data_IF_651979708652
#
_entry.id   IF_651979708652
#
_cell.length_a   1.000
_cell.length_b   1.000
_cell.length_c   1.000
_cell.angle_alpha   90.00
_cell.angle_beta   90.00
_cell.angle_gamma   90.00
#
_symmetry.space_group_name_H-M   'P 1'
#
loop_
_entity.id
_entity.type
_entity.pdbx_description
1 polymer ?
#
# COMPACT_ATOMS: atom_id res chain seq x y z
N UNK A 1 8.14 12.00 -14.34
CA UNK A 1 7.47 11.10 -12.74
C UNK A 1 6.89 12.19 -12.08
N UNK A 2 5.92 12.59 -12.88
CA UNK A 2 5.32 13.23 -11.98
C UNK A 2 4.35 12.37 -10.66
N UNK A 3 4.50 13.13 -9.26
CA UNK A 3 3.23 13.28 -8.33
C UNK A 3 2.63 12.18 -7.86
N UNK A 4 3.11 10.97 -7.54
CA UNK A 4 2.19 9.41 -7.43
C UNK A 4 2.93 9.29 -6.20
N UNK A 5 3.46 9.83 -5.31
CA UNK A 5 4.84 9.17 -4.30
C UNK A 5 3.94 10.03 -2.77
N UNK A 6 2.37 8.87 -3.08
CA UNK A 6 1.51 8.98 -1.59
C UNK A 6 1.47 7.85 -1.14
N UNK A 7 2.67 7.53 -0.66
CA UNK A 7 3.08 5.88 -0.33
C UNK A 7 3.09 6.15 0.88
N UNK A 8 2.41 5.11 1.96
CA UNK A 8 2.53 4.75 3.54
C UNK A 8 3.22 3.59 3.35
N UNK A 9 4.71 4.19 3.86
CA UNK A 9 5.64 2.85 4.23
C UNK A 9 5.19 1.96 5.63
N UNK A 10 5.30 0.21 5.29
CA UNK A 10 5.01 -0.47 6.40
C UNK A 10 5.51 -0.08 7.73
N UNK A 11 4.82 0.07 8.70
CA UNK A 11 5.35 0.18 10.40
C UNK A 11 6.08 -0.31 10.74
N UNK A 12 6.39 -1.95 10.04
CA UNK A 12 7.61 -2.85 10.61
C UNK A 12 8.91 -2.81 10.31
N UNK A 13 9.73 -1.58 10.03
CA UNK A 13 11.00 -2.09 9.30
C UNK A 13 12.03 -1.01 10.28
N UNK A 14 13.28 -1.33 10.19
CA UNK A 14 14.53 -0.95 11.27
C UNK A 14 14.68 0.34 11.00
N UNK A 15 14.79 0.98 11.67
CA UNK A 15 15.30 2.43 11.61
C UNK A 15 16.92 2.91 10.34
N UNK A 16 17.68 1.37 10.82
CA UNK A 16 18.44 1.70 9.27
C UNK A 16 17.82 1.73 8.36
N UNK A 17 16.94 0.78 7.71
CA UNK A 17 16.22 0.45 6.63
C UNK A 17 15.52 1.61 6.34
N UNK A 18 14.81 2.35 7.05
CA UNK A 18 14.06 3.79 6.80
C UNK A 18 15.42 4.48 6.22
N UNK A 19 16.41 4.80 6.66
CA UNK A 19 17.25 5.72 6.65
C UNK A 19 17.53 5.05 5.24
N UNK A 20 18.00 4.09 4.96
CA UNK A 20 18.90 3.66 3.11
C UNK A 20 17.77 3.83 2.49
N UNK A 21 16.56 3.45 2.73
CA UNK A 21 15.29 3.89 1.75
C UNK A 21 15.38 5.40 1.37
N UNK A 22 15.21 6.24 2.34
CA UNK A 22 15.09 7.66 2.19
C UNK A 22 16.09 8.41 1.28
N UNK A 23 17.39 7.85 1.54
CA UNK A 23 18.70 8.45 0.56
C UNK A 23 18.59 7.71 -0.37
N UNK A 24 18.25 6.32 -0.97
CA UNK A 24 17.78 6.34 -2.13
C UNK A 24 16.89 6.50 -3.18
N UNK A 25 15.81 6.91 -1.92
CA UNK A 25 14.42 7.47 -2.90
C UNK A 25 14.58 8.93 -3.20
N UNK A 26 15.27 9.73 -2.35
CA UNK A 26 16.26 11.21 -2.73
C UNK A 26 16.79 11.01 -4.29
N UNK A 27 17.84 10.59 -4.37
CA UNK A 27 18.30 9.88 -6.06
C UNK A 27 17.44 9.67 -6.70
N UNK A 28 16.72 8.63 -6.86
CA UNK A 28 15.57 8.50 -7.41
C UNK A 28 14.55 9.58 -8.28
N UNK A 29 14.33 10.58 -7.34
CA UNK A 29 13.59 11.60 -7.35
C UNK A 29 14.23 12.94 -8.11
N UNK A 30 15.30 12.33 -8.14
CA UNK A 30 16.50 13.49 -9.14
C UNK A 30 16.92 12.63 -10.21
N UNK A 31 16.04 12.06 -10.29
CA UNK A 31 16.25 11.38 -11.66
C UNK A 31 17.25 10.22 -12.53
N UNK A 32 17.58 9.49 -10.88
CA UNK A 32 18.29 8.28 -10.86
C UNK A 32 17.53 6.88 -11.21
N UNK A 33 17.63 6.21 -11.76
CA UNK A 33 16.70 4.89 -12.36
C UNK A 33 17.03 3.75 -11.43
N UNK A 34 16.08 3.32 -10.67
CA UNK A 34 16.80 1.60 -9.91
C UNK A 34 16.55 0.98 -11.14
N UNK A 35 17.97 -0.30 -10.62
CA UNK A 35 17.58 -1.19 -10.83
C UNK A 35 16.70 -2.30 -10.92
N UNK A 36 16.12 -2.94 -11.94
CA UNK A 36 14.93 -4.37 -11.75
C UNK A 36 14.96 -4.37 -10.29
N UNK A 37 16.46 -5.42 -9.51
CA UNK A 37 15.61 -5.57 -8.08
C UNK A 37 15.71 -4.50 -7.21
N UNK A 38 16.22 -3.27 -7.45
CA UNK A 38 15.79 -2.51 -6.20
C UNK A 38 14.08 -1.84 -6.76
N UNK A 39 13.71 -1.91 -7.80
CA UNK A 39 12.81 -1.54 -8.32
C UNK A 39 11.80 -2.43 -7.15
N UNK A 40 11.82 -3.47 -7.27
CA UNK A 40 11.15 -4.84 -6.81
C UNK A 40 11.17 -4.83 -5.12
N UNK A 41 12.39 -4.46 -4.45
CA UNK A 41 12.43 -4.26 -3.07
C UNK A 41 11.68 -2.88 -2.49
N UNK A 42 11.49 -1.99 -3.66
CA UNK A 42 10.79 -0.65 -3.29
C UNK A 42 9.27 -1.05 -3.16
N UNK A 43 8.95 -2.02 -4.59
CA UNK A 43 7.88 -2.00 -4.65
C UNK A 43 7.31 -2.91 -3.32
N UNK A 44 8.20 -3.89 -3.12
CA UNK A 44 7.90 -4.69 -1.79
C UNK A 44 7.65 -3.77 -0.39
N UNK A 45 8.12 -2.74 -0.48
CA UNK A 45 8.30 -1.56 0.52
C UNK A 45 7.22 -1.25 0.78
N UNK A 46 7.00 -0.64 -0.45
CA UNK A 46 5.24 0.24 -0.43
C UNK A 46 4.09 -0.94 -0.07
N UNK A 47 4.16 -2.17 -0.61
CA UNK A 47 3.34 -3.22 -0.82
C UNK A 47 2.60 -2.72 -2.31
N UNK A 48 2.87 -2.53 -3.14
CA UNK A 48 2.87 -1.78 -4.39
C UNK A 48 3.30 -2.98 -5.60
N UNK A 49 2.63 -2.85 -6.90
CA UNK A 49 3.17 -3.66 -8.15
C UNK A 49 4.51 -3.21 -8.48
N UNK A 50 5.65 -3.73 -9.03
CA UNK A 50 6.44 -2.86 -9.63
C UNK A 50 5.86 -2.05 -11.00
N UNK A 51 5.55 -2.40 -11.34
CA UNK A 51 4.41 -1.90 -12.67
C UNK A 51 3.69 -0.77 -11.88
N UNK A 52 3.65 -0.56 -11.10
CA UNK A 52 2.84 0.51 -10.17
C UNK A 52 4.11 1.58 -9.55
N UNK A 53 5.21 1.38 -9.72
CA UNK A 53 6.60 2.36 -9.88
C UNK A 53 6.87 2.58 -11.06
N UNK A 54 6.72 2.08 -11.77
CA UNK A 54 7.03 2.53 -13.29
C UNK A 54 6.10 2.66 -14.19
N UNK A 55 5.07 2.92 -13.35
CA UNK A 55 3.95 3.76 -13.73
C UNK A 55 3.05 3.01 -15.03
N UNK A 56 3.40 1.83 -15.08
CA UNK A 56 2.77 1.32 -16.09
C UNK A 56 1.15 0.75 -16.02
N UNK A 57 0.99 1.25 -14.60
CA UNK A 57 -0.43 0.82 -13.97
C UNK A 57 -0.91 2.38 -13.02
N UNK A 58 -1.88 2.66 -12.82
CA UNK A 58 -2.43 3.57 -11.92
C UNK A 58 -3.17 2.66 -10.69
N UNK A 59 -3.64 1.48 -11.07
CA UNK A 59 -4.09 0.47 -9.82
C UNK A 59 -3.27 0.21 -9.36
N UNK A 60 -3.55 0.59 -8.16
CA UNK A 60 -2.80 -0.42 -6.48
C UNK A 60 -3.73 -1.40 -6.19
N UNK A 61 -2.25 -2.27 -6.23
CA UNK A 61 -2.91 -3.66 -5.85
C UNK A 61 -3.84 -4.25 -4.93
N UNK A 62 -4.94 -4.62 -4.76
CA UNK A 62 -6.05 -4.40 -4.11
C UNK A 62 -5.28 -5.72 -2.97
N UNK A 63 -4.49 -4.61 -2.02
CA UNK A 63 -3.93 -5.89 -0.79
C UNK A 63 -4.89 -6.07 -0.16
N UNK A 64 -5.41 -7.23 0.05
CA UNK A 64 -6.73 -7.91 0.83
C UNK A 64 -6.14 -7.88 1.97
N UNK A 65 -4.62 -8.92 2.84
CA UNK A 65 -4.03 -8.78 4.03
C UNK A 65 -4.25 -7.61 4.58
N UNK A 66 -4.10 -5.76 3.99
CA UNK A 66 -4.19 -5.21 4.92
C UNK A 66 -5.64 -4.52 5.01
N UNK A 67 -6.69 -4.80 4.19
CA UNK A 67 -7.47 -4.45 4.29
C UNK A 67 -8.15 -5.34 5.72
N UNK A 68 -7.61 -6.50 5.69
CA UNK A 68 -8.62 -7.81 6.82
C UNK A 68 -7.55 -6.99 8.13
N UNK A 69 -6.17 -6.65 7.93
CA UNK A 69 -6.02 -5.99 9.30
C UNK A 69 -6.32 -4.61 9.78
N UNK A 70 -7.21 -4.01 8.56
CA UNK A 70 -7.49 -2.81 9.15
C UNK A 70 -9.13 -2.87 9.58
N UNK A 71 -9.90 -3.83 8.96
CA UNK A 71 -10.98 -4.32 9.26
C UNK A 71 -10.89 -5.35 10.81
N UNK A 72 -10.33 -5.80 10.94
CA UNK A 72 -10.02 -6.53 12.53
C UNK A 72 -9.29 -5.86 13.44
N UNK A 73 -9.10 -4.47 12.95
CA UNK A 73 -8.31 -3.55 14.91
C UNK A 73 -9.63 -2.39 14.57
N UNK A 74 -10.52 -2.32 13.74
CA UNK A 74 -11.64 -1.49 13.28
C UNK A 74 -12.64 -1.48 14.12
N UNK A 75 -13.49 -0.77 14.87
CA UNK A 75 -14.44 -0.85 16.10
C UNK A 75 -15.73 0.04 15.68
N UNK A 76 -17.03 -0.28 15.84
CA UNK A 76 -18.23 0.23 15.56
C UNK A 76 -18.41 1.68 15.97
N UNK A 77 -19.54 2.55 15.68
CA UNK A 77 -19.27 4.10 16.25
C UNK A 77 -18.96 4.09 17.52
N UNK A 78 -19.79 3.17 18.61
CA UNK A 78 -19.56 3.28 20.17
C UNK A 78 -18.19 2.80 20.72
N UNK A 79 -17.79 2.61 19.49
CA UNK A 79 -16.06 1.99 20.23
C UNK A 79 -15.88 0.63 20.47
N UNK A 80 -17.04 0.33 20.42
CA UNK A 80 -17.22 -1.47 20.62
C UNK A 80 -16.52 -2.02 19.39
N UNK A 81 -15.83 -3.30 20.14
CA UNK A 81 -15.39 -4.47 18.73
C UNK A 81 -16.00 -4.97 17.82
N UNK A 82 -15.74 -4.77 16.45
CA UNK A 82 -16.88 -5.39 15.52
C UNK A 82 -17.29 -7.11 15.70
N UNK A 83 -17.98 -7.56 15.63
CA UNK A 83 -18.08 -9.10 14.91
C UNK A 83 -17.50 -9.21 13.87
N UNK A 84 -18.11 -10.99 13.95
CA UNK A 84 -17.50 -11.03 12.12
C UNK A 84 -18.38 -10.76 11.30
N UNK A 85 -19.88 -10.89 11.89
CA UNK A 85 -20.37 -10.54 10.65
C UNK A 85 -20.26 -9.16 9.53
N UNK A 86 -20.56 -8.16 10.65
CA UNK A 86 -19.82 -7.08 10.77
C UNK A 86 -18.45 -6.56 9.83
N UNK A 87 -18.20 -7.46 10.16
CA UNK A 87 -16.41 -7.53 9.57
C UNK A 87 -16.71 -8.11 8.13
N UNK A 88 -17.33 -9.38 8.47
CA UNK A 88 -17.31 -9.74 6.89
C UNK A 88 -18.10 -8.65 5.63
N UNK A 89 -18.90 -8.00 6.15
CA UNK A 89 -20.27 -7.26 5.32
C UNK A 89 -19.49 -5.82 4.80
N UNK A 90 -18.44 -5.41 6.28
CA UNK A 90 -17.75 -4.15 5.38
C UNK A 90 -16.21 -4.94 4.26
N UNK A 91 -15.84 -5.72 4.71
CA UNK A 91 -14.92 -6.42 3.51
C UNK A 91 -15.18 -6.24 2.38
N UNK A 92 -16.56 -7.13 1.99
CA UNK A 92 -17.39 -6.94 0.86
C UNK A 92 -17.76 -5.74 0.64
N UNK A 93 -18.08 -5.28 0.63
CA UNK A 93 -18.31 -3.22 0.48
C UNK A 93 -17.23 -2.99 0.07
N UNK A 94 -15.76 -2.88 0.72
CA UNK A 94 -15.20 -2.08 0.46
C UNK A 94 -14.43 -2.76 -1.23
N UNK A 95 -14.59 -3.54 -1.04
CA UNK A 95 -14.34 -5.07 -2.20
C UNK A 95 -14.86 -4.36 -3.58
N UNK A 96 -16.33 -4.78 -3.45
CA UNK A 96 -17.22 -4.56 -4.41
C UNK A 96 -17.11 -2.82 -5.29
N UNK A 97 -16.72 -2.13 -3.83
CA UNK A 97 -16.55 -0.73 -4.65
C UNK A 97 -15.47 -0.34 -5.26
N UNK A 98 -14.03 -1.19 -5.08
CA UNK A 98 -13.16 -1.07 -5.69
C UNK A 98 -13.07 -1.66 -6.90
N UNK A 99 -14.04 -2.80 -7.03
CA UNK A 99 -13.58 -3.78 -8.06
C UNK A 99 -14.63 -2.68 -9.41
N UNK A 100 -15.90 -2.44 -8.61
CA UNK A 100 -16.90 -0.84 -9.74
C UNK A 100 -15.97 0.18 -10.24
N UNK A 101 -15.47 0.70 -9.20
CA UNK A 101 -14.56 1.98 -9.76
C UNK A 101 -13.42 1.83 -11.06
N UNK A 102 -12.95 0.59 -11.23
CA UNK A 102 -12.16 0.40 -12.43
C UNK A 102 -12.83 0.24 -13.51
N UNK A 103 -14.30 0.16 -13.88
CA UNK A 103 -15.15 0.12 -14.67
C UNK A 103 -15.68 1.11 -15.05
#
# INVERSE_FOLDING_TARGET
MKDHFFLNPPHNLSRSEHSYLRNALNAYKQGTTPSAKRTAEIAKYFNVTTDYILGNTTSREYDSERLDKSIENSKSFDGSPLDEEDKEIIHNLIKDYLENKGK
#
